data_IF_295853975368
#
_entry.id   IF_295853975368
#
_cell.length_a   1.000
_cell.length_b   1.000
_cell.length_c   1.000
_cell.angle_alpha   90.00
_cell.angle_beta   90.00
_cell.angle_gamma   90.00
#
_symmetry.space_group_name_H-M   'P 1'
#
loop_
_entity.id
_entity.type
_entity.pdbx_description
1 polymer ?
#
# COMPACT_ATOMS: atom_id res chain seq x y z
N UNK A 1 -10.40 -7.27 22.95
CA UNK A 1 -9.11 -5.93 22.16
C UNK A 1 -8.53 -7.45 21.24
N UNK A 2 -8.32 -6.68 19.98
CA UNK A 2 -7.78 -7.84 18.89
C UNK A 2 -6.07 -7.71 18.97
N UNK A 3 -5.32 -8.40 19.15
CA UNK A 3 -3.89 -8.64 18.83
C UNK A 3 -3.83 -8.71 17.33
N UNK A 4 -2.58 -7.85 17.00
CA UNK A 4 -3.17 -7.42 15.40
C UNK A 4 -0.84 -8.16 15.02
N UNK A 5 -0.07 -8.59 16.12
CA UNK A 5 1.03 -9.09 15.50
C UNK A 5 0.94 -10.49 16.37
N UNK A 6 0.04 -11.31 16.73
CA UNK A 6 -0.02 -12.33 17.62
C UNK A 6 1.48 -12.46 18.97
N UNK A 7 1.09 -11.22 19.53
CA UNK A 7 1.76 -11.11 20.77
C UNK A 7 3.28 -10.97 20.58
N UNK A 8 3.66 -10.60 19.35
CA UNK A 8 5.12 -10.27 18.54
C UNK A 8 5.12 -8.96 19.03
N UNK A 9 6.44 -8.23 19.32
CA UNK A 9 6.65 -6.72 19.83
C UNK A 9 6.46 -5.95 18.24
N UNK A 10 5.78 -5.25 18.04
CA UNK A 10 6.22 -3.94 16.74
C UNK A 10 7.33 -3.50 16.57
N UNK A 11 8.00 -3.68 15.39
CA UNK A 11 9.60 -3.57 15.53
C UNK A 11 9.45 -2.01 14.57
N UNK A 12 8.80 -2.07 13.12
CA UNK A 12 8.60 -0.88 12.15
C UNK A 12 7.19 -0.93 12.43
N UNK A 13 6.66 0.65 11.99
CA UNK A 13 5.39 1.02 11.28
C UNK A 13 5.84 1.75 9.60
N UNK A 14 5.03 1.34 8.76
CA UNK A 14 5.50 2.53 7.60
C UNK A 14 3.75 2.73 7.25
N UNK A 15 3.38 4.07 7.04
CA UNK A 15 2.07 4.95 6.67
C UNK A 15 1.99 5.22 5.70
N UNK A 16 1.54 5.25 4.29
CA UNK A 16 1.74 6.36 3.05
C UNK A 16 0.23 6.66 3.23
N UNK A 17 -0.82 6.01 3.49
CA UNK A 17 -2.07 6.98 3.26
C UNK A 17 -2.93 6.03 4.75
N UNK A 18 -4.09 6.42 4.56
CA UNK A 18 -5.38 5.82 5.12
C UNK A 18 -5.72 4.43 4.15
N UNK A 19 -5.98 3.31 4.97
CA UNK A 19 -5.77 2.28 5.00
C UNK A 19 -4.88 1.73 3.89
N UNK A 20 -3.48 2.19 3.64
CA UNK A 20 -2.52 1.80 2.89
C UNK A 20 -1.10 1.85 4.24
N UNK A 21 -1.04 0.94 4.83
CA UNK A 21 0.16 0.55 5.53
C UNK A 21 0.78 -0.69 6.09
N UNK A 22 2.27 -0.27 6.58
CA UNK A 22 2.77 -2.19 6.83
C UNK A 22 2.96 -1.99 8.07
N UNK A 23 3.04 -2.89 9.22
CA UNK A 23 3.45 -3.34 10.35
C UNK A 23 4.35 -4.51 10.56
N UNK A 24 5.51 -4.39 10.76
CA UNK A 24 6.66 -5.57 10.99
C UNK A 24 6.69 -5.59 12.19
N UNK A 25 6.99 -6.89 13.03
CA UNK A 25 7.40 -7.76 13.78
C UNK A 25 8.92 -8.40 13.18
N UNK A 26 9.13 -9.03 14.53
CA UNK A 26 9.98 -10.42 14.52
C UNK A 26 9.89 -11.24 13.53
N UNK A 27 8.67 -11.75 13.52
CA UNK A 27 8.06 -12.85 12.83
C UNK A 27 7.50 -12.44 11.80
N UNK A 28 6.83 -11.50 11.44
CA UNK A 28 5.42 -11.73 10.93
C UNK A 28 5.41 -10.02 10.47
N UNK A 29 4.58 -9.72 8.93
CA UNK A 29 4.62 -8.46 8.32
C UNK A 29 3.01 -8.67 8.09
N UNK A 30 2.11 -7.18 9.16
CA UNK A 30 1.31 -7.29 8.40
C UNK A 30 0.57 -6.29 7.51
N UNK A 31 0.14 -6.43 6.59
CA UNK A 31 0.63 -5.41 5.31
C UNK A 31 -0.84 -4.99 4.94
N UNK A 32 -1.63 -3.73 4.90
CA UNK A 32 -2.81 -3.32 4.32
C UNK A 32 -2.60 -2.55 3.18
N UNK A 33 -3.19 -2.77 1.80
CA UNK A 33 -3.04 -2.18 1.03
C UNK A 33 -4.73 -2.27 0.33
N UNK A 34 -5.25 -0.34 0.20
CA UNK A 34 -6.48 -0.59 -0.15
C UNK A 34 -7.04 -0.63 -1.87
N UNK A 35 -8.06 -1.42 -2.35
CA UNK A 35 -8.15 -1.61 -3.56
C UNK A 35 -7.15 -2.79 -4.60
N UNK A 36 -6.60 -3.88 -3.70
CA UNK A 36 -5.42 -4.32 -4.00
C UNK A 36 -5.97 -6.18 -3.85
N UNK A 37 -5.92 -7.12 -4.31
CA UNK A 37 -6.20 -8.53 -3.72
C UNK A 37 -5.21 -9.10 -2.41
N UNK A 38 -6.15 -10.07 -1.68
CA UNK A 38 -5.19 -10.25 -0.72
C UNK A 38 -3.60 -11.15 -1.25
N UNK A 39 -3.86 -11.53 -2.23
CA UNK A 39 -3.07 -12.85 -2.74
C UNK A 39 -1.70 -11.81 -3.68
N UNK A 40 -1.93 -10.74 -4.25
CA UNK A 40 -0.75 -9.69 -4.65
C UNK A 40 -0.44 -9.25 -3.10
N UNK A 41 -1.09 -8.93 -2.48
CA UNK A 41 -0.39 -7.98 -1.24
C UNK A 41 0.32 -9.40 -0.59
N UNK A 42 -0.11 -10.70 -0.39
CA UNK A 42 0.81 -11.72 0.48
C UNK A 42 1.56 -12.30 -0.27
N UNK A 43 1.86 -12.48 -1.90
CA UNK A 43 3.22 -13.10 -2.75
C UNK A 43 3.90 -11.99 -3.32
N UNK A 44 3.06 -10.59 -3.42
CA UNK A 44 4.03 -9.65 -4.23
C UNK A 44 4.86 -8.30 -3.73
N UNK A 45 4.49 -7.92 -2.21
CA UNK A 45 3.92 -7.06 -1.76
C UNK A 45 5.23 -7.24 -0.04
N UNK A 46 5.86 -6.44 0.42
CA UNK A 46 6.83 -6.86 1.53
C UNK A 46 7.00 -5.44 2.17
N UNK A 47 7.13 -5.89 3.15
CA UNK A 47 6.89 -4.72 4.12
C UNK A 47 8.05 -3.09 3.95
N UNK A 48 9.73 -3.81 3.12
CA UNK A 48 10.31 -3.34 2.62
C UNK A 48 9.79 -2.10 1.27
N UNK A 49 8.82 -3.15 0.47
CA UNK A 49 8.43 -1.89 -0.24
C UNK A 49 7.71 -0.92 -0.19
N UNK A 50 7.14 -1.24 0.94
CA UNK A 50 5.97 0.24 1.68
C UNK A 50 7.39 1.45 2.15
N UNK A 51 8.54 1.10 2.95
CA UNK A 51 9.43 1.72 3.08
C UNK A 51 10.06 2.35 1.66
N UNK A 52 10.84 2.06 0.72
CA UNK A 52 11.08 2.34 -0.76
C UNK A 52 10.00 3.28 -1.54
N UNK A 53 8.88 2.98 -1.09
CA UNK A 53 7.75 3.79 -1.49
C UNK A 53 7.52 5.37 -0.77
N UNK A 54 7.47 5.30 0.46
CA UNK A 54 7.61 6.31 1.40
C UNK A 54 9.03 7.00 0.86
N UNK A 55 9.82 6.70 0.96
CA UNK A 55 11.56 7.27 0.67
C UNK A 55 11.89 7.85 -0.45
N UNK A 56 11.64 6.64 -1.70
CA UNK A 56 11.86 6.72 -3.08
C UNK A 56 10.92 7.41 -4.00
N UNK A 57 9.59 7.88 -3.00
CA UNK A 57 8.52 8.18 -3.73
C UNK A 57 7.85 7.13 -5.00
N UNK A 58 8.76 5.94 -5.19
CA UNK A 58 8.22 4.84 -6.52
C UNK A 58 6.44 4.74 -6.21
N UNK A 59 5.96 4.76 -7.10
CA UNK A 59 4.93 3.64 -7.64
C UNK A 59 4.92 2.03 -7.44
N UNK A 60 4.32 1.20 -6.84
CA UNK A 60 4.31 0.09 -6.91
C UNK A 60 3.24 -0.38 -8.27
N UNK A 61 4.03 -1.38 -9.00
CA UNK A 61 2.83 -2.12 -9.57
C UNK A 61 3.15 -3.76 -9.46
N UNK A 62 2.20 -4.62 -9.72
CA UNK A 62 2.14 -5.39 -9.52
C UNK A 62 1.28 -6.50 -10.31
N UNK A 63 1.47 -7.77 -11.10
CA UNK A 63 1.26 -8.27 -12.39
C UNK A 63 -0.12 -9.43 -11.89
N UNK A 64 -1.38 -8.96 -12.36
CA UNK A 64 -2.49 -9.34 -11.61
C UNK A 64 -3.14 -10.04 -12.49
N UNK A 65 -4.03 -11.49 -12.15
CA UNK A 65 -5.62 -11.69 -13.36
C UNK A 65 -7.09 -11.12 -12.89
N UNK A 66 -7.14 -11.24 -13.50
CA UNK A 66 -8.91 -11.28 -13.52
C UNK A 66 -9.48 -12.10 -14.55
N UNK A 67 -11.02 -12.16 -14.18
CA UNK A 67 -11.86 -12.66 -15.44
C UNK A 67 -12.39 -11.54 -16.34
N UNK A 68 -12.56 -11.50 -17.31
CA UNK A 68 -13.25 -10.63 -17.71
C UNK A 68 -14.41 -10.96 -18.59
N UNK A 69 -15.79 -10.38 -19.06
CA UNK A 69 -16.02 -10.25 -20.10
C UNK A 69 -16.00 -9.43 -21.39
N UNK A 70 -15.96 -9.70 -22.55
CA UNK A 70 -15.85 -9.04 -23.99
C UNK A 70 -16.70 -9.57 -24.96
N UNK A 71 -17.35 -8.78 -25.57
CA UNK A 71 -18.43 -9.12 -26.29
C UNK A 71 -19.38 -11.08 -25.81
N UNK A 72 -19.87 -10.63 -24.52
CA UNK A 72 -20.27 -12.06 -24.13
C UNK A 72 -19.08 -13.33 -24.74
N UNK A 73 -17.67 -13.22 -24.36
CA UNK A 73 -17.04 -14.03 -24.25
C UNK A 73 -15.82 -13.85 -23.23
N UNK A 74 -16.50 -15.11 -21.90
CA UNK A 74 -15.58 -14.92 -21.06
C UNK A 74 -14.00 -15.10 -21.09
N UNK A 75 -13.19 -14.66 -20.26
CA UNK A 75 -11.62 -14.94 -20.77
C UNK A 75 -10.51 -14.44 -19.15
N UNK A 76 -10.00 -14.92 -18.76
CA UNK A 76 -8.67 -14.66 -17.80
C UNK A 76 -7.51 -13.60 -18.62
N UNK A 77 -7.59 -12.25 -17.87
CA UNK A 77 -7.02 -11.42 -18.57
C UNK A 77 -5.82 -11.19 -17.70
N UNK A 78 -4.44 -11.10 -17.91
CA UNK A 78 -3.49 -10.21 -17.52
C UNK A 78 -3.37 -9.21 -17.54
N UNK A 79 -2.88 -8.24 -16.25
CA UNK A 79 -2.82 -7.35 -16.42
C UNK A 79 -2.06 -6.66 -15.43
N UNK A 80 -1.63 -5.23 -15.16
CA UNK A 80 -0.33 -4.25 -14.60
C UNK A 80 -1.77 -3.79 -13.30
N UNK A 81 -1.25 -3.68 -12.52
CA UNK A 81 -1.95 -3.31 -11.33
C UNK A 81 -1.50 -2.00 -10.84
N UNK A 82 -1.83 -0.99 -10.42
CA UNK A 82 -1.08 -0.11 -9.53
C UNK A 82 -1.32 -0.31 -7.84
N UNK A 83 -0.42 -0.60 -7.22
CA UNK A 83 -0.18 -0.77 -5.51
C UNK A 83 -0.06 -0.10 -4.49
N UNK A 84 0.98 0.18 -4.24
CA UNK A 84 1.76 1.12 -3.62
C UNK A 84 1.76 2.07 -3.73
N UNK A 85 1.56 3.18 -3.30
CA UNK A 85 1.65 4.70 -3.74
C UNK A 85 1.95 5.74 -3.15
N UNK A 86 3.23 6.25 -2.77
CA UNK A 86 3.15 7.44 -2.00
C UNK A 86 2.25 9.05 -2.22
N UNK A 87 1.67 8.72 -2.90
CA UNK A 87 0.43 9.90 -2.85
C UNK A 87 -0.53 9.54 -2.03
N UNK A 88 -0.97 10.72 -1.04
CA UNK A 88 -1.58 10.81 -0.29
C UNK A 88 -3.19 11.92 -1.15
N UNK A 89 -4.28 11.28 -1.61
CA UNK A 89 -5.32 12.39 -2.08
C UNK A 89 -5.72 13.33 -1.19
N UNK A 90 -6.02 13.43 0.61
CA UNK A 90 -6.57 13.91 1.31
C UNK A 90 -5.17 14.96 2.06
N UNK A 91 -3.97 15.06 1.60
CA UNK A 91 -3.41 15.63 2.43
C UNK A 91 -2.17 16.14 1.40
N UNK A 92 -1.64 17.12 1.67
CA UNK A 92 -0.34 17.95 0.96
C UNK A 92 1.11 17.64 1.04
N UNK A 93 1.88 16.78 0.99
CA UNK A 93 2.58 15.70 1.36
C UNK A 93 3.99 16.89 1.20
N UNK A 94 4.58 17.08 2.13
CA UNK A 94 5.67 18.16 2.02
C UNK A 94 6.96 17.60 1.40
N UNK A 95 8.22 18.55 1.36
CA UNK A 95 9.26 17.94 0.62
C UNK A 95 10.18 16.73 1.35
N UNK A 96 9.79 16.54 2.42
CA UNK A 96 10.67 15.77 3.47
C UNK A 96 9.73 14.22 2.91
N UNK A 97 8.42 14.24 2.34
CA UNK A 97 7.54 13.30 1.93
C UNK A 97 7.21 12.74 3.17
N UNK A 98 6.93 12.87 4.10
CA UNK A 98 6.27 12.52 5.77
C UNK A 98 5.46 13.74 6.44
N UNK A 99 6.25 14.63 6.03
CA UNK A 99 5.29 15.74 6.70
C UNK A 99 4.09 16.01 6.03
N UNK A 100 3.08 16.57 6.82
CA UNK A 100 1.60 16.65 5.72
C UNK A 100 0.76 18.07 6.20
N UNK A 101 0.05 18.59 5.46
CA UNK A 101 -0.39 20.10 5.45
C UNK A 101 -2.33 19.30 4.90
N UNK A 102 -3.27 19.93 6.13
CA UNK A 102 -4.52 19.62 5.33
C UNK A 102 -4.70 20.71 3.93
N UNK A 103 -5.40 20.34 2.91
CA UNK A 103 -5.94 21.34 2.22
C UNK A 103 -6.15 22.29 2.61
N UNK A 104 -5.59 23.60 1.91
CA UNK A 104 -6.36 24.90 2.31
C UNK A 104 -5.31 25.73 3.71
N UNK A 105 -4.40 24.81 4.09
CA UNK A 105 -3.23 25.28 4.96
C UNK A 105 -3.17 26.78 4.59
N UNK A 106 -2.48 27.68 5.31
CA UNK A 106 -2.32 28.95 4.56
C UNK A 106 -0.10 29.07 4.67
N UNK A 107 -0.16 27.84 4.55
CA UNK A 107 1.46 27.37 4.33
C UNK A 107 1.83 26.80 2.77
N UNK A 108 0.56 26.24 2.17
CA UNK A 108 0.48 25.76 0.80
C UNK A 108 -0.13 26.49 -0.15
#
# INVERSE_FOLDING_TARGET
>A
MKDELSSSLAIEFVGLKPKMYSLKSAEMEKKTVKGVSKIIIQHQIRHFDYKETLLCRRRGLAKAQKIASHNHIVQTVSYQKSTLSPFDSKRYILQDGISTLAYGHFKI
#
